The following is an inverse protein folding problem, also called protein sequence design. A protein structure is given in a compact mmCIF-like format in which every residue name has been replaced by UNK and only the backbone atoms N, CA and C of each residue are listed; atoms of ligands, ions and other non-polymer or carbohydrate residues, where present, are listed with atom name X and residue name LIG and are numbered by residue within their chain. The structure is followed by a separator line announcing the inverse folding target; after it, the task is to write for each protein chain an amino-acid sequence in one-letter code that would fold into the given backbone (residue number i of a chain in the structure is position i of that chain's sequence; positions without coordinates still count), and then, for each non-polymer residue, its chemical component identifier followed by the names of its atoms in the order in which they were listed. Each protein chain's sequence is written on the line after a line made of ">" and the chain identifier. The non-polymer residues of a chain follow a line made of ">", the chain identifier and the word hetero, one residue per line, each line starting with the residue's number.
data_IF_765533158112
#
_entry.id   IF_765533158112
#
_cell.length_a   1.000
_cell.length_b   1.000
_cell.length_c   1.000
_cell.angle_alpha   90.00
_cell.angle_beta   90.00
_cell.angle_gamma   90.00
#
_symmetry.space_group_name_H-M   'P 1'
#
loop_
_entity.id
_entity.type
_entity.pdbx_description
1 polymer ?
#
# COMPACT_ATOMS: atom_id res chain seq x y z
N UNK A 1 21.16 -3.63 -37.48
CA UNK A 1 20.29 -3.46 -38.28
C UNK A 1 19.95 -4.90 -37.78
N UNK A 2 18.42 -5.26 -37.50
CA UNK A 2 17.27 -4.57 -37.54
C UNK A 2 16.49 -5.33 -36.89
N UNK A 3 15.78 -4.84 -35.97
CA UNK A 3 14.68 -4.23 -35.13
C UNK A 3 13.54 -5.72 -35.99
N UNK A 4 13.12 -6.61 -35.28
CA UNK A 4 11.69 -6.88 -35.26
C UNK A 4 10.83 -6.24 -34.62
N UNK A 5 9.56 -5.70 -34.93
CA UNK A 5 8.44 -5.44 -34.45
C UNK A 5 7.40 -6.01 -33.88
N UNK A 6 7.25 -6.52 -32.80
CA UNK A 6 6.10 -6.74 -32.58
C UNK A 6 4.55 -6.58 -32.53
N UNK A 7 4.00 -6.99 -34.12
CA UNK A 7 2.76 -6.04 -33.94
C UNK A 7 1.37 -7.00 -33.68
N UNK A 8 0.82 -6.48 -32.59
CA UNK A 8 -0.55 -6.67 -32.31
C UNK A 8 -1.31 -6.93 -33.46
N UNK A 9 -1.97 -8.23 -33.23
CA UNK A 9 -2.91 -9.00 -34.08
C UNK A 9 -4.49 -8.93 -33.68
N UNK A 10 -5.36 -8.06 -34.47
CA UNK A 10 -6.60 -7.63 -33.83
C UNK A 10 -7.08 -8.53 -33.82
N UNK A 11 -6.89 -10.01 -34.12
CA UNK A 11 -8.23 -10.85 -34.18
C UNK A 11 -8.43 -11.73 -33.29
N UNK A 12 -8.56 -11.32 -32.06
CA UNK A 12 -9.04 -12.32 -31.12
C UNK A 12 -10.28 -11.46 -30.94
N UNK A 13 -11.61 -11.82 -31.47
CA UNK A 13 -13.29 -11.81 -31.06
C UNK A 13 -13.70 -12.75 -30.84
N UNK A 14 -13.68 -13.17 -29.30
CA UNK A 14 -14.61 -14.80 -28.97
C UNK A 14 -16.46 -14.05 -29.34
N UNK A 15 -16.75 -14.83 -30.41
CA UNK A 15 -17.88 -15.45 -30.29
C UNK A 15 -18.93 -15.45 -29.22
N UNK A 16 -19.75 -14.74 -29.08
CA UNK A 16 -21.04 -14.93 -28.03
C UNK A 16 -21.99 -16.42 -28.57
N UNK A 17 -21.98 -17.44 -27.53
CA UNK A 17 -22.22 -18.51 -27.38
C UNK A 17 -23.91 -18.46 -26.63
N UNK A 18 -25.21 -18.34 -27.72
CA UNK A 18 -26.27 -18.85 -27.83
C UNK A 18 -26.51 -19.89 -26.87
N UNK A 19 -27.14 -19.59 -25.45
CA UNK A 19 -27.57 -20.99 -24.35
C UNK A 19 -28.62 -22.07 -25.21
N UNK A 20 -27.71 -23.11 -24.78
CA UNK A 20 -28.65 -24.42 -25.24
C UNK A 20 -29.50 -24.77 -23.49
N UNK A 21 -30.74 -24.84 -24.35
CA UNK A 21 -31.50 -25.13 -23.30
C UNK A 21 -31.50 -26.34 -22.47
N UNK A 22 -31.26 -26.76 -20.61
CA UNK A 22 -31.20 -27.87 -20.50
C UNK A 22 -32.61 -27.45 -19.49
N UNK A 23 -33.25 -29.01 -19.76
CA UNK A 23 -34.72 -28.93 -19.20
C UNK A 23 -34.37 -29.81 -17.93
N UNK A 24 -35.02 -28.57 -16.81
CA UNK A 24 -34.40 -28.34 -15.45
C UNK A 24 -35.50 -29.52 -14.64
N UNK A 25 -35.24 -30.47 -14.44
CA UNK A 25 -36.10 -31.54 -13.44
C UNK A 25 -36.32 -31.29 -11.98
N UNK A 26 -37.70 -31.03 -12.08
CA UNK A 26 -37.85 -30.66 -10.49
C UNK A 26 -37.73 -31.07 -9.19
N UNK A 27 -37.00 -30.56 -8.14
CA UNK A 27 -36.61 -30.98 -7.03
C UNK A 27 -37.42 -31.03 -5.71
N UNK A 28 -37.72 -31.74 -5.05
CA UNK A 28 -39.12 -31.58 -4.21
C UNK A 28 -38.79 -30.65 -2.89
N UNK A 29 -39.92 -29.75 -3.06
CA UNK A 29 -40.39 -28.92 -2.16
C UNK A 29 -39.32 -28.83 -0.67
N UNK A 30 -38.60 -27.18 -0.51
CA UNK A 30 -37.70 -26.91 0.61
C UNK A 30 -37.25 -25.60 0.67
N UNK A 31 -37.21 -25.17 -0.10
CA UNK A 31 -36.87 -23.24 -0.09
C UNK A 31 -37.69 -22.02 0.04
N UNK A 32 -38.32 -21.64 1.30
CA UNK A 32 -38.81 -20.78 1.28
C UNK A 32 -37.64 -19.53 0.79
N UNK A 33 -38.46 -18.77 -0.55
CA UNK A 33 -38.12 -17.66 -0.47
C UNK A 33 -37.77 -16.97 0.48
N UNK A 34 -36.94 -16.39 1.29
CA UNK A 34 -36.44 -15.37 2.09
C UNK A 34 -35.88 -14.54 1.04
N UNK A 35 -37.11 -13.19 0.64
CA UNK A 35 -36.30 -12.09 -0.28
C UNK A 35 -35.21 -11.44 1.02
N UNK A 36 -34.17 -11.71 0.10
CA UNK A 36 -32.86 -11.08 0.86
C UNK A 36 -33.62 -9.62 0.69
N UNK A 37 -33.85 -9.13 2.11
CA UNK A 37 -33.87 -7.81 2.19
C UNK A 37 -32.41 -7.34 2.59
N UNK A 38 -31.45 -6.75 1.25
CA UNK A 38 -30.42 -5.97 2.01
C UNK A 38 -30.54 -5.50 3.08
N UNK A 39 -30.11 -6.18 4.42
CA UNK A 39 -29.58 -5.36 5.61
C UNK A 39 -28.61 -4.12 5.12
N UNK A 40 -28.74 -3.14 4.46
CA UNK A 40 -27.89 -2.21 4.69
C UNK A 40 -27.53 -2.01 6.31
N UNK A 41 -26.54 -3.42 6.69
CA UNK A 41 -26.09 -3.26 7.77
C UNK A 41 -25.06 -2.15 7.78
N UNK A 42 -25.60 -1.04 8.56
CA UNK A 42 -24.68 0.26 8.32
C UNK A 42 -23.45 -0.14 8.78
N UNK A 43 -22.30 0.99 7.72
CA UNK A 43 -21.41 1.11 8.04
C UNK A 43 -21.07 0.65 9.85
N UNK A 44 -20.74 -0.02 9.92
CA UNK A 44 -20.42 -0.57 11.66
C UNK A 44 -19.12 0.64 11.99
N UNK A 45 -19.14 1.38 13.23
CA UNK A 45 -18.47 2.18 14.17
C UNK A 45 -17.27 2.46 13.45
N UNK A 46 -16.58 3.09 13.17
CA UNK A 46 -15.17 3.44 12.59
C UNK A 46 -14.23 2.60 13.22
N UNK A 47 -13.63 1.68 12.81
CA UNK A 47 -13.09 0.24 13.01
C UNK A 47 -12.32 0.65 14.64
N UNK A 48 -12.52 -0.54 15.46
CA UNK A 48 -12.26 -0.63 16.55
C UNK A 48 -11.01 0.14 17.06
N UNK A 49 -11.41 1.06 17.93
CA UNK A 49 -10.34 1.51 18.66
C UNK A 49 -9.11 0.54 19.12
N UNK A 50 -7.71 0.77 18.82
CA UNK A 50 -6.75 -0.08 19.37
C UNK A 50 -6.96 -0.08 21.25
N UNK A 51 -6.70 -1.68 21.18
CA UNK A 51 -7.00 -1.93 22.81
C UNK A 51 -5.96 -1.10 23.60
N UNK A 52 -6.03 -1.46 24.96
CA UNK A 52 -5.36 -0.88 25.60
C UNK A 52 -3.78 -1.78 25.41
N UNK A 53 -2.51 -0.50 25.46
CA UNK A 53 -1.16 -1.05 24.78
C UNK A 53 -0.99 -1.65 23.17
N UNK A 54 -2.10 -1.17 22.32
CA UNK A 54 -2.07 -0.57 20.54
C UNK A 54 -1.37 0.54 20.92
N UNK A 55 -0.30 0.60 19.96
CA UNK A 55 0.18 1.87 19.05
C UNK A 55 -0.34 2.77 18.62
N UNK A 56 -1.57 2.17 17.94
CA UNK A 56 -2.40 3.05 16.98
C UNK A 56 -3.90 2.94 18.13
N UNK A 57 -4.06 3.89 18.85
CA UNK A 57 -5.25 4.48 19.60
C UNK A 57 -6.16 4.94 19.29
N UNK A 58 -5.56 5.94 17.91
CA UNK A 58 -6.22 6.92 16.97
C UNK A 58 -5.42 6.84 15.93
N UNK A 59 -5.81 6.83 14.95
CA UNK A 59 -4.85 7.10 13.64
C UNK A 59 -4.08 7.65 13.64
N UNK A 60 -2.61 6.65 12.97
CA UNK A 60 -1.58 7.29 12.89
C UNK A 60 -1.52 8.16 11.78
N UNK A 61 -0.87 9.49 12.27
CA UNK A 61 -0.66 10.77 11.38
C UNK A 61 0.70 10.95 11.05
N UNK A 62 1.50 10.57 9.60
CA UNK A 62 2.43 11.47 9.51
C UNK A 62 2.65 11.44 8.14
N UNK A 63 3.73 11.09 7.32
CA UNK A 63 4.31 11.91 6.05
C UNK A 63 4.54 10.16 5.29
N UNK A 64 3.99 10.03 4.10
CA UNK A 64 4.63 9.28 3.16
C UNK A 64 5.23 9.25 1.76
N UNK A 65 6.68 8.78 1.03
CA UNK A 65 7.32 9.30 0.74
C UNK A 65 7.14 9.19 -1.15
N UNK A 66 5.75 7.78 -0.91
CA UNK A 66 5.64 7.58 -2.06
C UNK A 66 4.80 8.70 -3.27
N UNK A 67 3.61 9.01 -2.79
CA UNK A 67 2.91 10.34 -2.96
C UNK A 67 4.02 11.42 -3.97
N UNK A 68 5.34 11.74 -2.96
CA UNK A 68 6.30 12.66 -3.75
C UNK A 68 7.40 11.79 -4.51
N UNK A 69 7.74 10.62 -4.24
CA UNK A 69 9.17 10.64 -4.89
C UNK A 69 8.81 9.04 -5.97
N UNK A 70 8.06 8.05 -5.22
CA UNK A 70 7.87 6.70 -5.79
C UNK A 70 9.44 5.94 -5.65
N UNK A 71 10.05 5.74 -6.59
CA UNK A 71 10.92 4.46 -6.48
C UNK A 71 12.07 6.02 -6.50
N UNK A 72 12.02 7.13 -6.55
CA UNK A 72 13.13 8.17 -6.83
C UNK A 72 13.68 8.51 -5.24
N UNK A 73 13.20 7.69 -4.52
CA UNK A 73 13.36 8.52 -2.69
C UNK A 73 14.95 8.39 -2.42
N UNK A 74 15.43 9.08 -1.65
CA UNK A 74 16.78 9.04 -1.31
C UNK A 74 16.84 9.49 0.28
N UNK A 75 17.79 9.47 1.04
CA UNK A 75 18.03 9.41 2.11
C UNK A 75 18.25 11.14 2.57
N UNK A 76 18.54 12.00 2.04
CA UNK A 76 18.41 13.18 1.90
C UNK A 76 16.89 14.02 1.44
N UNK A 77 15.84 13.29 0.81
CA UNK A 77 15.06 13.65 0.32
C UNK A 77 14.19 13.54 2.43
N UNK A 78 14.59 12.18 2.60
CA UNK A 78 13.79 12.03 3.81
C UNK A 78 13.66 12.85 4.91
N UNK A 79 15.13 13.50 5.02
CA UNK A 79 15.32 14.20 5.81
C UNK A 79 14.90 15.40 5.95
N UNK A 80 15.05 15.58 5.22
CA UNK A 80 14.57 17.20 4.39
C UNK A 80 13.07 17.43 4.79
N UNK A 81 11.92 16.03 4.61
CA UNK A 81 10.62 15.65 4.41
C UNK A 81 10.40 16.08 6.10
N UNK A 82 11.71 15.19 6.91
CA UNK A 82 11.43 15.43 8.41
C UNK A 82 11.54 16.73 9.30
N UNK A 83 12.71 17.81 8.55
CA UNK A 83 13.01 18.99 8.93
C UNK A 83 11.75 19.46 8.69
N UNK A 84 11.65 19.50 7.64
CA UNK A 84 10.00 20.53 7.17
C UNK A 84 8.67 20.20 7.34
N UNK A 85 8.66 18.66 8.59
CA UNK A 85 7.63 18.69 9.17
C UNK A 85 7.38 19.22 10.34
N UNK A 86 8.65 19.69 11.46
CA UNK A 86 8.94 20.43 12.16
C UNK A 86 8.72 21.79 11.94
N UNK A 87 9.19 22.39 11.27
CA UNK A 87 9.55 23.92 10.52
C UNK A 87 8.14 24.50 10.20
N UNK A 88 7.16 23.46 9.66
CA UNK A 88 5.45 23.97 8.84
C UNK A 88 4.81 23.67 10.26
N UNK A 89 4.92 22.87 11.57
CA UNK A 89 4.08 22.69 12.40
C UNK A 89 3.29 21.46 12.50
N UNK A 90 3.34 20.75 11.75
CA UNK A 90 2.76 19.47 11.25
C UNK A 90 3.13 18.67 12.36
N UNK A 91 4.27 18.78 12.52
CA UNK A 91 4.73 18.10 14.45
C UNK A 91 3.87 18.65 15.83
N UNK A 92 3.64 19.22 15.52
CA UNK A 92 3.25 20.18 16.79
C UNK A 92 1.09 19.83 16.68
N UNK A 93 0.68 19.84 15.53
CA UNK A 93 -0.25 18.76 14.93
C UNK A 93 -1.18 17.54 15.50
N UNK A 94 0.35 16.57 15.43
CA UNK A 94 0.18 15.13 15.39
C UNK A 94 0.79 14.99 14.64
N UNK A 95 1.85 15.29 13.52
CA UNK A 95 2.25 14.59 12.69
C UNK A 95 3.54 13.89 12.91
N UNK A 96 3.56 12.43 13.71
CA UNK A 96 4.35 11.78 13.99
C UNK A 96 5.42 11.03 12.98
N UNK A 97 4.94 10.08 12.23
CA UNK A 97 5.28 9.56 11.29
C UNK A 97 6.27 9.89 9.94
N UNK A 98 7.81 9.57 9.69
CA UNK A 98 7.78 9.66 8.01
C UNK A 98 8.37 8.39 7.89
N UNK A 99 7.35 8.05 6.72
CA UNK A 99 7.49 6.58 6.37
C UNK A 99 7.95 6.46 4.98
N UNK A 100 9.19 5.93 4.69
CA UNK A 100 10.02 5.63 3.59
C UNK A 100 9.46 4.22 3.12
N UNK A 101 8.86 4.64 2.00
CA UNK A 101 7.89 3.42 1.00
C UNK A 101 8.86 2.66 0.36
N UNK A 102 8.44 2.08 -0.94
CA UNK A 102 8.95 0.80 -1.97
C UNK A 102 10.71 1.34 -2.50
N UNK A 103 11.34 0.38 -2.50
CA UNK A 103 12.67 0.91 -3.40
C UNK A 103 13.98 1.57 -2.69
N UNK A 104 13.92 1.78 -1.82
CA UNK A 104 14.52 2.17 -0.15
C UNK A 104 16.34 0.97 -0.34
N UNK A 105 15.57 -0.36 -0.47
CA UNK A 105 16.32 -1.50 -0.63
C UNK A 105 17.24 -1.79 -1.58
N UNK A 106 18.63 -2.56 -1.89
CA UNK A 106 19.27 -3.15 -2.17
C UNK A 106 18.51 -3.94 -3.27
N UNK A 107 18.50 -4.36 -4.95
CA UNK A 107 18.15 -5.57 -5.12
C UNK A 107 18.59 -6.40 -5.09
N UNK A 108 19.92 -6.79 -4.34
CA UNK A 108 20.64 -7.89 -3.89
C UNK A 108 20.59 -7.39 -2.59
N UNK A 109 20.12 -8.97 -1.83
CA UNK A 109 20.56 -9.14 -0.19
C UNK A 109 22.14 -9.38 0.37
N UNK A 110 22.41 -8.83 1.28
CA UNK A 110 23.65 -8.90 2.08
C UNK A 110 24.02 -10.63 1.89
N UNK A 111 25.46 -10.92 2.34
CA UNK A 111 25.52 -12.43 2.53
C UNK A 111 25.10 -13.34 3.08
N UNK A 112 24.04 -12.91 4.76
CA UNK A 112 23.33 -13.85 5.57
C UNK A 112 22.10 -13.94 4.78
N UNK A 113 21.70 -13.00 3.70
CA UNK A 113 20.38 -12.95 3.16
C UNK A 113 19.46 -11.87 3.43
N UNK A 114 19.43 -10.87 4.29
CA UNK A 114 18.72 -9.40 4.85
C UNK A 114 18.97 -8.65 3.74
N UNK A 115 18.02 -7.74 4.35
CA UNK A 115 17.69 -6.66 3.27
C UNK A 115 18.53 -5.76 3.72
N UNK A 116 18.95 -5.03 2.50
CA UNK A 116 20.27 -3.48 2.93
C UNK A 116 19.54 -2.99 2.05
N UNK A 117 20.28 -1.50 2.67
CA UNK A 117 19.46 -0.41 2.18
C UNK A 117 20.61 -0.12 0.97
N UNK A 118 19.86 0.65 0.13
CA UNK A 118 20.83 0.70 -1.14
C UNK A 118 21.86 1.69 -0.94
N UNK A 119 22.46 1.69 -1.14
CA UNK A 119 23.87 2.05 -0.49
C UNK A 119 24.18 3.73 -1.76
N UNK A 120 23.64 4.00 -2.87
CA UNK A 120 23.49 5.15 -3.53
C UNK A 120 21.77 5.93 -3.05
N UNK A 121 21.26 5.60 -2.14
CA UNK A 121 20.12 6.60 -2.02
C UNK A 121 20.61 6.42 -0.61
N UNK A 122 20.38 5.66 0.19
CA UNK A 122 20.71 5.76 1.68
C UNK A 122 22.22 5.35 2.05
N UNK A 123 23.41 6.29 1.92
CA UNK A 123 24.55 5.92 2.02
C UNK A 123 25.03 5.87 3.68
N UNK A 124 24.44 6.24 4.63
CA UNK A 124 24.20 6.05 6.08
C UNK A 124 23.09 4.79 6.69
N UNK A 125 22.58 4.09 5.82
CA UNK A 125 21.90 3.39 6.10
C UNK A 125 20.41 3.44 6.82
N UNK A 126 19.28 2.68 7.02
CA UNK A 126 17.87 3.10 7.21
C UNK A 126 18.41 3.33 9.04
N UNK A 127 19.01 2.65 9.85
CA UNK A 127 19.55 2.76 11.37
C UNK A 127 19.67 3.88 11.39
N UNK A 128 21.15 4.92 10.65
CA UNK A 128 21.04 6.66 11.02
C UNK A 128 20.11 7.25 10.58
N UNK A 129 19.51 7.08 9.77
CA UNK A 129 18.38 7.62 9.02
C UNK A 129 17.33 7.69 10.57
N UNK A 130 17.26 6.36 11.28
CA UNK A 130 15.64 6.36 11.73
C UNK A 130 16.33 7.15 13.16
N UNK A 131 17.88 7.46 13.81
CA UNK A 131 18.38 7.94 14.25
C UNK A 131 18.29 8.88 14.72
N UNK A 132 18.39 9.77 13.68
CA UNK A 132 18.13 11.53 13.55
C UNK A 132 17.05 12.37 13.94
N UNK A 133 16.14 11.31 13.46
CA UNK A 133 14.52 11.51 13.80
C UNK A 133 13.67 11.86 15.84
N UNK A 134 15.18 11.07 16.06
CA UNK A 134 14.76 11.16 17.72
C UNK A 134 15.57 12.34 18.72
N UNK A 135 16.37 12.82 18.39
CA UNK A 135 17.23 13.92 18.94
C UNK A 135 16.87 15.21 18.72
N UNK A 136 16.09 15.81 17.80
CA UNK A 136 15.79 17.23 17.77
C UNK A 136 14.51 17.16 18.94
N UNK A 137 14.67 18.03 20.25
CA UNK A 137 13.79 18.45 21.27
C UNK A 137 14.59 19.92 21.55
#
# INVERSE_FOLDING_TARGET
>A
MSAASDRLDPSRKEPSRVGTTRTITPLPHGCRADRHRFHHDGLGPLGRPGGPGSPALTPPLGWNSWNSFGCGVTEAQVRQAADAMVSSGMRDAGYRYVVVDDCWFDPQRDTAGNLRANPTKFPSGMKALGTTSTGKA
#
